data_IF_387130208923
#
_entry.id   IF_387130208923
#
_cell.length_a   1.000
_cell.length_b   1.000
_cell.length_c   1.000
_cell.angle_alpha   90.00
_cell.angle_beta   90.00
_cell.angle_gamma   90.00
#
_symmetry.space_group_name_H-M   'P 1'
#
loop_
_entity.id
_entity.type
_entity.pdbx_description
1 polymer ?
#
# COMPACT_ATOMS: atom_id res chain seq x y z
N UNK A 1 -5.66 -10.49 1.12
CA UNK A 1 -7.15 -10.22 1.38
C UNK A 1 -7.41 -9.84 2.69
N UNK A 2 -7.54 -10.88 4.18
CA UNK A 2 -7.81 -10.61 5.53
C UNK A 2 -8.16 -8.81 5.50
N UNK A 3 -6.21 -7.87 5.84
CA UNK A 3 -5.74 -6.87 5.58
C UNK A 3 -7.00 -5.61 5.29
N UNK A 4 -7.50 -6.40 4.28
CA UNK A 4 -8.25 -5.01 3.51
C UNK A 4 -9.38 -5.03 4.24
N UNK A 5 -10.46 -6.17 4.67
CA UNK A 5 -11.34 -6.62 5.19
C UNK A 5 -11.44 -5.71 6.50
N UNK A 6 -10.06 -5.95 7.65
CA UNK A 6 -10.12 -5.59 8.75
C UNK A 6 -9.74 -4.04 8.90
N UNK A 7 -9.24 -3.49 7.78
CA UNK A 7 -9.52 -2.16 7.37
C UNK A 7 -11.24 -1.29 7.38
N UNK A 8 -11.86 -2.23 6.66
CA UNK A 8 -12.88 -1.67 5.90
C UNK A 8 -13.98 -2.26 7.73
N UNK A 9 -13.47 -2.96 8.43
CA UNK A 9 -14.65 -3.41 9.88
C UNK A 9 -13.96 -2.38 10.48
N UNK A 10 -12.70 -2.12 10.89
CA UNK A 10 -12.74 -1.38 11.70
C UNK A 10 -12.94 0.36 11.34
N UNK A 11 -13.06 0.88 9.92
CA UNK A 11 -13.89 1.99 9.64
C UNK A 11 -15.23 2.03 9.95
N UNK A 12 -16.31 1.40 9.67
CA UNK A 12 -17.39 1.00 9.62
C UNK A 12 -17.97 0.75 11.28
N UNK A 13 -16.98 0.19 12.39
CA UNK A 13 -17.27 0.06 13.60
C UNK A 13 -17.73 1.95 14.21
N UNK A 14 -16.45 2.52 13.57
CA UNK A 14 -16.42 4.11 14.18
C UNK A 14 -17.35 4.91 13.36
N UNK A 15 -18.37 4.48 12.86
CA UNK A 15 -19.24 5.26 12.19
C UNK A 15 -20.61 5.49 12.94
N UNK A 16 -21.02 6.92 13.77
CA UNK A 16 -21.81 6.60 14.46
C UNK A 16 -23.03 6.46 14.39
N UNK A 17 -24.11 6.57 15.11
CA UNK A 17 -25.72 5.81 14.38
C UNK A 17 -26.66 7.41 14.05
N UNK A 18 -27.32 6.71 13.29
CA UNK A 18 -27.62 5.99 12.60
C UNK A 18 -26.51 5.22 11.15
N UNK A 19 -26.00 3.96 11.29
CA UNK A 19 -25.11 3.33 10.47
C UNK A 19 -26.05 3.18 9.06
N UNK A 20 -24.74 3.73 7.81
CA UNK A 20 -25.35 3.55 6.40
C UNK A 20 -25.04 1.64 6.58
N UNK A 21 -25.58 1.30 5.61
CA UNK A 21 -25.35 0.19 5.27
C UNK A 21 -23.72 -0.49 4.42
N UNK A 22 -23.45 -1.66 5.08
CA UNK A 22 -22.18 -1.83 4.34
C UNK A 22 -21.85 -1.37 2.95
N UNK A 23 -22.77 -2.05 2.00
CA UNK A 23 -22.88 -1.08 0.21
C UNK A 23 -22.65 0.63 0.51
N UNK A 24 -23.05 0.87 1.28
CA UNK A 24 -22.94 2.62 1.40
C UNK A 24 -21.91 2.80 2.04
N UNK A 25 -21.39 2.09 3.28
CA UNK A 25 -19.85 2.87 3.72
C UNK A 25 -19.05 1.80 2.74
N UNK A 26 -18.56 0.86 1.93
CA UNK A 26 -18.08 0.96 1.33
C UNK A 26 -16.92 1.87 0.30
N UNK A 27 -18.01 2.41 -0.39
CA UNK A 27 -17.30 3.72 -1.33
C UNK A 27 -16.52 4.63 -0.61
N UNK A 28 -17.42 5.09 0.60
CA UNK A 28 -17.16 6.40 1.22
C UNK A 28 -15.70 5.74 2.15
N UNK A 29 -15.58 4.53 3.03
CA UNK A 29 -14.40 3.87 3.03
C UNK A 29 -13.00 3.70 2.23
N UNK A 30 -13.64 3.34 0.66
CA UNK A 30 -12.62 3.53 -0.63
C UNK A 30 -12.06 5.12 -0.85
N UNK A 31 -12.63 6.07 -0.25
CA UNK A 31 -12.45 7.53 -0.89
C UNK A 31 -11.92 7.67 0.83
N UNK A 32 -12.08 7.60 1.92
CA UNK A 32 -11.38 8.07 3.16
C UNK A 32 -10.05 7.26 3.56
N UNK A 33 -10.20 5.96 3.46
CA UNK A 33 -9.16 5.49 3.47
C UNK A 33 -8.40 4.61 2.63
N UNK A 34 -8.62 4.09 1.25
CA UNK A 34 -8.05 3.73 0.52
C UNK A 34 -7.49 4.73 -0.58
N UNK A 35 -7.92 5.72 -1.29
CA UNK A 35 -7.80 6.56 -1.78
C UNK A 35 -6.99 7.43 -1.24
N UNK A 36 -7.13 7.70 0.15
CA UNK A 36 -6.22 9.11 0.66
C UNK A 36 -4.48 7.92 0.54
N UNK A 37 -4.74 7.06 0.58
CA UNK A 37 -2.78 6.06 0.82
C UNK A 37 -2.88 6.09 -0.74
N UNK A 38 -3.74 5.91 -1.54
CA UNK A 38 -3.22 5.52 -3.12
C UNK A 38 -2.71 6.96 -3.60
N UNK A 39 -3.04 7.56 -3.49
CA UNK A 39 -2.95 9.26 -3.94
C UNK A 39 -1.73 10.04 -3.56
N UNK A 40 -1.13 9.25 -2.16
CA UNK A 40 0.11 9.57 -2.01
C UNK A 40 1.19 9.21 -2.68
N UNK A 41 0.48 7.98 -3.65
CA UNK A 41 1.95 7.23 -4.87
C UNK A 41 2.11 8.27 -5.96
N UNK A 42 3.40 8.91 -6.40
CA UNK A 42 3.68 9.60 -6.86
C UNK A 42 3.24 9.12 -8.15
N UNK A 43 2.99 10.00 -9.53
CA UNK A 43 2.38 9.45 -10.58
C UNK A 43 3.51 9.12 -11.67
N UNK A 44 4.77 8.79 -11.62
CA UNK A 44 6.14 8.28 -11.90
C UNK A 44 5.80 6.82 -11.51
N UNK A 45 5.54 6.20 -10.36
CA UNK A 45 5.12 4.74 -9.81
C UNK A 45 3.86 4.14 -10.11
N UNK A 46 2.77 4.68 -10.58
CA UNK A 46 1.60 4.47 -10.58
C UNK A 46 1.50 3.40 -11.59
N UNK A 47 0.52 2.45 -11.57
CA UNK A 47 0.70 1.62 -12.59
C UNK A 47 1.60 0.52 -12.65
N UNK A 48 2.81 0.57 -11.71
CA UNK A 48 3.36 -0.99 -11.65
C UNK A 48 3.14 -1.79 -10.29
N UNK A 49 2.50 -1.40 -9.67
CA UNK A 49 1.97 -2.49 -8.37
C UNK A 49 -0.24 -1.99 -8.77
N UNK A 50 -0.72 -3.01 -8.77
CA UNK A 50 -1.89 -2.76 -8.70
C UNK A 50 -2.00 -1.96 -7.72
N UNK A 51 -3.31 -1.15 -6.93
CA UNK A 51 -3.64 -0.10 -6.32
C UNK A 51 -3.80 -1.02 -4.71
N UNK A 52 -4.54 -2.14 -5.37
CA UNK A 52 -4.99 -2.67 -4.13
C UNK A 52 -4.05 -3.88 -3.31
N UNK A 53 -2.86 -3.69 -4.55
CA UNK A 53 -1.31 -4.53 -3.34
C UNK A 53 -0.63 -4.01 -2.92
N UNK A 54 -1.12 -2.06 -3.54
CA UNK A 54 -0.21 -1.27 -2.89
C UNK A 54 -0.52 -0.89 -1.52
N UNK A 55 -2.17 -1.25 -1.46
CA UNK A 55 -2.37 -0.66 -0.39
C UNK A 55 -2.51 -2.32 0.71
N UNK A 56 -2.50 -3.07 0.06
CA UNK A 56 -2.00 -4.64 0.99
C UNK A 56 -1.04 -4.29 1.54
N UNK A 57 0.44 -4.08 0.73
CA UNK A 57 1.70 -3.91 1.58
C UNK A 57 1.88 -2.63 2.10
N UNK A 58 1.18 -1.77 2.37
CA UNK A 58 1.10 -0.68 3.06
C UNK A 58 0.79 -1.34 4.31
N UNK A 59 -0.36 -1.89 4.57
CA UNK A 59 -0.94 -2.29 5.84
C UNK A 59 0.04 -3.20 6.34
N UNK A 60 1.21 -4.20 5.89
CA UNK A 60 1.57 -5.24 6.19
C UNK A 60 3.32 -4.13 6.74
N UNK A 61 3.45 -3.18 6.00
CA UNK A 61 4.68 -1.75 6.30
C UNK A 61 3.72 -1.39 7.31
N UNK A 62 2.94 -1.16 7.79
CA UNK A 62 2.62 -0.57 9.08
C UNK A 62 2.92 -1.10 10.03
N UNK A 63 2.42 -2.20 9.90
CA UNK A 63 2.74 -3.75 10.76
C UNK A 63 4.12 -3.94 11.49
N UNK A 64 4.79 -4.37 10.37
CA UNK A 64 6.20 -4.64 10.66
C UNK A 64 6.82 -3.45 11.31
N UNK A 65 6.89 -1.38 10.60
CA UNK A 65 7.21 -0.88 11.56
C UNK A 65 6.55 -0.70 12.79
N UNK A 66 5.45 -1.09 13.33
CA UNK A 66 4.88 -0.87 14.52
C UNK A 66 5.36 -1.77 15.50
N UNK A 67 5.70 -2.97 14.90
CA UNK A 67 6.41 -4.21 15.55
C UNK A 67 8.31 -3.66 16.22
N UNK A 68 8.64 -3.04 14.97
CA UNK A 68 10.31 -2.41 15.29
C UNK A 68 10.05 -1.06 16.10
N UNK A 69 8.88 -0.43 16.33
CA UNK A 69 8.35 0.81 16.67
C UNK A 69 8.25 0.35 18.47
N UNK A 70 7.94 -1.06 18.47
CA UNK A 70 7.00 -0.85 20.06
C UNK A 70 5.43 -0.42 20.08
N UNK A 71 5.12 0.59 19.02
CA UNK A 71 3.76 1.41 18.74
C UNK A 71 3.24 1.53 17.03
N UNK A 72 2.01 1.67 17.52
CA UNK A 72 1.51 1.98 16.02
C UNK A 72 1.74 3.22 15.51
N UNK A 73 2.70 2.91 14.42
CA UNK A 73 3.24 4.31 13.24
C UNK A 73 2.07 5.17 12.70
N UNK A 74 1.18 4.68 12.63
CA UNK A 74 0.05 5.10 11.73
C UNK A 74 0.08 5.07 10.41
N UNK A 75 -1.25 5.34 9.26
CA UNK A 75 -0.85 5.41 8.53
C UNK A 75 -0.55 5.74 7.28
N UNK A 76 -0.26 6.96 7.58
CA UNK A 76 0.33 8.03 6.81
C UNK A 76 1.50 7.88 6.65
N UNK A 77 2.38 7.71 7.81
CA UNK A 77 3.58 7.35 8.06
C UNK A 77 4.32 5.90 7.03
N UNK A 78 3.92 4.86 7.12
CA UNK A 78 3.85 3.83 7.04
C UNK A 78 3.77 3.76 5.66
N UNK A 79 2.50 5.03 4.99
CA UNK A 79 2.48 5.35 3.60
C UNK A 79 3.80 5.44 2.43
N UNK A 80 4.39 6.96 3.29
CA UNK A 80 5.38 7.32 3.39
C UNK A 80 6.95 6.80 2.99
N UNK A 81 6.93 5.67 4.25
CA UNK A 81 7.74 4.70 3.94
C UNK A 81 7.89 3.81 3.04
N UNK A 82 6.69 3.35 2.49
CA UNK A 82 6.60 2.45 1.96
C UNK A 82 6.68 3.04 0.67
N UNK A 83 6.31 4.03 0.23
CA UNK A 83 6.52 4.63 -0.95
C UNK A 83 8.20 5.06 -1.35
N UNK A 84 8.94 5.46 -0.38
CA UNK A 84 9.99 5.38 -0.45
C UNK A 84 11.46 4.71 -0.57
N UNK A 85 11.23 3.32 0.25
CA UNK A 85 11.86 2.51 0.59
C UNK A 85 11.36 1.00 0.03
N UNK A 86 10.02 1.02 -0.40
CA UNK A 86 9.71 -0.26 -1.22
C UNK A 86 9.58 0.14 -2.53
N UNK A 87 8.33 0.81 -3.06
CA UNK A 87 7.44 1.45 -3.96
C UNK A 87 8.41 1.64 -5.21
N UNK A 88 9.18 1.79 -5.08
CA UNK A 88 10.63 2.17 -6.05
C UNK A 88 11.54 0.62 -6.58
N UNK A 89 11.64 -0.05 -6.09
CA UNK A 89 12.12 -1.28 -6.18
C UNK A 89 10.75 -2.41 -6.24
N UNK A 90 9.73 -2.17 -6.47
CA UNK A 90 8.82 -2.72 -6.91
C UNK A 90 8.46 -2.85 -8.37
N UNK A 91 9.14 -3.49 -9.36
CA UNK A 91 8.85 -3.19 -10.64
C UNK A 91 8.00 -4.64 -10.21
N UNK A 92 7.02 -4.56 -11.54
CA UNK A 92 6.07 -5.65 -12.15
C UNK A 92 7.11 -7.02 -11.85
N UNK A 93 6.57 -7.85 -11.39
CA UNK A 93 7.17 -9.80 -11.93
C UNK A 93 7.25 -9.60 -13.22
N UNK A 94 7.64 -8.83 -14.09
CA UNK A 94 8.51 -9.05 -15.46
C UNK A 94 9.12 -8.04 -15.79
N UNK A 95 9.82 -7.76 -15.52
CA UNK A 95 11.47 -6.75 -15.57
C UNK A 95 12.26 -7.43 -15.33
N UNK A 96 12.60 -8.73 -16.10
CA UNK A 96 14.06 -9.50 -16.05
C UNK A 96 14.74 -7.47 -16.81
N UNK A 97 15.26 -6.74 -16.13
CA UNK A 97 16.80 -5.98 -16.57
C UNK A 97 18.05 -6.84 -15.91
N UNK A 98 17.79 -7.68 -15.91
CA UNK A 98 19.50 -8.04 -15.80
C UNK A 98 20.35 -8.52 -17.12
N UNK A 99 20.19 -7.25 -17.92
CA UNK A 99 21.37 -7.05 -19.00
C UNK A 99 22.30 -6.57 -18.35
N UNK A 100 22.82 -7.42 -17.29
CA UNK A 100 24.30 -7.64 -16.87
C UNK A 100 25.05 -8.32 -18.14
N UNK A 101 25.43 -8.41 -19.51
CA UNK A 101 26.34 -8.51 -20.35
C UNK A 101 27.82 -7.69 -19.93
N UNK A 102 28.64 -8.73 -19.40
CA UNK A 102 29.92 -8.51 -18.81
C UNK A 102 30.61 -7.65 -19.94
N UNK A 103 31.15 -6.56 -20.46
CA UNK A 103 32.12 -6.38 -21.40
C UNK A 103 33.87 -7.59 -21.02
N UNK A 104 33.93 -8.01 -22.65
CA UNK A 104 35.24 -8.58 -22.33
C UNK A 104 35.71 -10.01 -22.34
N UNK A 105 35.98 -10.71 -23.37
CA UNK A 105 37.44 -10.88 -23.80
C UNK A 105 37.52 -10.91 -25.71
N UNK A 106 37.62 -10.05 -26.15
CA UNK A 106 38.30 -10.82 -27.61
C UNK A 106 39.85 -11.33 -27.07
N UNK A 107 39.90 -12.47 -27.72
CA UNK A 107 41.31 -13.14 -27.47
C UNK A 107 41.24 -14.54 -28.64
#
# INVERSE_FOLDING_TARGET
AKRILASFDRYYQRIKEPRPSVAEAAPLWLDEVFNKVINHVPISLRGRVEDAQVFHEVLEHRWYLGEKAGADVGIDFATADYIKSILPYRMDAGSTNSTSTPPQSLG
#
